data_IF_682039297994
#
_entry.id   IF_682039297994
#
_cell.length_a   1.000
_cell.length_b   1.000
_cell.length_c   1.000
_cell.angle_alpha   90.00
_cell.angle_beta   90.00
_cell.angle_gamma   90.00
#
_symmetry.space_group_name_H-M   'P 1'
#
loop_
_entity.id
_entity.type
_entity.pdbx_description
1 polymer ?
#
# COMPACT_ATOMS: atom_id res chain seq x y z
N UNK A 1 14.68 -28.73 27.85
CA UNK A 1 13.74 -26.80 27.73
C UNK A 1 12.04 -27.27 28.62
N UNK A 2 11.67 -26.57 29.26
CA UNK A 2 10.38 -26.41 29.54
C UNK A 2 9.52 -26.17 28.92
N UNK A 3 8.33 -26.50 29.17
CA UNK A 3 7.26 -26.33 27.79
C UNK A 3 6.72 -24.96 27.58
N UNK A 4 7.18 -23.82 28.77
CA UNK A 4 6.73 -22.72 28.12
C UNK A 4 8.30 -21.83 27.66
N UNK A 5 9.27 -22.02 27.79
CA UNK A 5 10.51 -22.12 26.74
C UNK A 5 9.87 -22.26 25.70
N UNK A 6 9.57 -23.63 25.26
CA UNK A 6 9.08 -24.01 23.59
C UNK A 6 7.83 -23.02 23.11
N UNK A 7 6.89 -23.32 24.15
CA UNK A 7 5.58 -22.08 23.61
C UNK A 7 6.50 -20.56 23.66
N UNK A 8 7.53 -19.93 24.28
CA UNK A 8 7.77 -18.48 24.32
C UNK A 8 8.43 -18.75 22.52
N UNK A 9 9.49 -19.58 22.39
CA UNK A 9 10.38 -19.58 21.13
C UNK A 9 9.22 -19.56 20.10
N UNK A 10 8.26 -20.40 19.85
CA UNK A 10 7.43 -20.36 19.27
C UNK A 10 6.55 -19.13 18.85
N UNK A 11 6.31 -18.55 20.03
CA UNK A 11 5.52 -16.85 19.47
C UNK A 11 6.76 -15.97 19.15
N UNK A 12 7.85 -16.61 19.91
CA UNK A 12 8.91 -15.28 19.39
C UNK A 12 9.22 -15.39 17.90
N UNK A 13 9.26 -16.66 17.23
CA UNK A 13 9.66 -17.08 16.03
C UNK A 13 9.13 -16.32 14.90
N UNK A 14 7.29 -16.71 15.60
CA UNK A 14 5.94 -16.53 14.54
C UNK A 14 5.72 -14.94 14.51
N UNK A 15 6.41 -13.90 15.36
CA UNK A 15 6.42 -12.60 15.83
C UNK A 15 7.87 -11.94 14.93
N UNK A 16 8.68 -12.74 14.41
CA UNK A 16 9.79 -12.32 13.73
C UNK A 16 9.66 -12.58 12.38
N UNK A 17 8.77 -14.05 12.07
CA UNK A 17 8.97 -14.17 10.72
C UNK A 17 8.15 -13.38 9.97
N UNK A 18 7.19 -12.44 10.54
CA UNK A 18 6.32 -11.87 9.75
C UNK A 18 7.15 -10.60 9.31
N UNK A 19 7.64 -10.12 10.03
CA UNK A 19 9.24 -9.31 9.67
C UNK A 19 10.18 -9.59 8.68
N UNK A 20 10.53 -10.62 8.83
CA UNK A 20 11.59 -11.35 7.74
C UNK A 20 10.66 -11.75 6.86
N UNK A 21 9.56 -11.97 6.28
CA UNK A 21 8.81 -12.31 5.41
C UNK A 21 8.26 -10.81 4.48
N UNK A 22 8.09 -9.64 5.45
CA UNK A 22 7.61 -8.11 4.99
C UNK A 22 9.07 -7.94 4.31
N UNK A 23 10.29 -7.99 4.86
CA UNK A 23 11.82 -7.43 4.53
C UNK A 23 12.10 -8.12 3.20
N UNK A 24 11.75 -9.83 2.91
CA UNK A 24 12.49 -10.50 1.82
C UNK A 24 11.00 -10.19 1.08
N UNK A 25 9.77 -10.06 0.79
CA UNK A 25 9.14 -9.83 -0.21
C UNK A 25 8.73 -8.11 -0.82
N UNK A 26 9.45 -7.47 0.36
CA UNK A 26 9.18 -6.56 -0.25
C UNK A 26 9.66 -5.70 -1.68
N UNK A 27 10.91 -5.91 -2.08
CA UNK A 27 11.81 -5.84 -3.19
C UNK A 27 10.97 -6.36 -4.89
N UNK A 28 10.04 -7.40 -4.52
CA UNK A 28 9.10 -8.50 -5.36
C UNK A 28 7.70 -7.08 -5.15
N UNK A 29 7.63 -6.82 -4.27
CA UNK A 29 6.45 -5.64 -4.90
C UNK A 29 6.24 -4.81 -5.41
N UNK A 30 7.80 -3.69 -4.69
CA UNK A 30 8.32 -3.27 -5.49
C UNK A 30 8.14 -3.18 -7.03
N UNK A 31 9.02 -3.99 -7.38
CA UNK A 31 9.16 -5.08 -8.78
C UNK A 31 7.71 -4.75 -9.42
N UNK A 32 6.99 -5.35 -8.68
CA UNK A 32 5.74 -5.72 -9.55
C UNK A 32 4.64 -3.83 -9.37
N UNK A 33 5.24 -2.88 -8.31
CA UNK A 33 4.16 -2.24 -8.54
C UNK A 33 5.28 -0.93 -9.77
N UNK A 34 6.29 -1.44 -9.92
CA UNK A 34 7.02 -0.68 -11.18
C UNK A 34 6.37 -1.27 -12.47
N UNK A 35 6.04 -2.34 -12.47
CA UNK A 35 5.84 -3.15 -14.12
C UNK A 35 4.86 -2.66 -14.49
N UNK A 36 4.40 -1.33 -14.69
CA UNK A 36 3.05 -0.53 -15.24
C UNK A 36 2.76 -1.53 -16.73
N UNK A 37 3.69 -1.82 -17.82
CA UNK A 37 3.52 -2.49 -18.83
C UNK A 37 3.43 -3.56 -18.81
N UNK A 38 3.54 -4.53 -17.74
CA UNK A 38 2.97 -5.63 -17.47
C UNK A 38 3.70 -6.72 -18.44
N UNK A 39 5.11 -6.19 -18.34
CA UNK A 39 5.93 -7.18 -18.83
C UNK A 39 6.04 -8.56 -18.31
N UNK A 40 6.20 -9.62 -19.08
CA UNK A 40 6.13 -11.18 -18.46
C UNK A 40 7.59 -10.85 -17.77
N UNK A 41 8.70 -10.87 -17.96
CA UNK A 41 9.98 -11.02 -17.08
C UNK A 41 10.25 -10.23 -16.10
N UNK A 42 9.26 -9.41 -15.86
CA UNK A 42 9.27 -8.46 -14.32
C UNK A 42 8.02 -8.93 -13.51
N UNK A 43 7.25 -9.71 -14.05
CA UNK A 43 6.24 -10.74 -13.77
C UNK A 43 6.98 -11.95 -13.20
N UNK A 44 7.93 -12.16 -13.52
CA UNK A 44 8.73 -13.75 -13.61
C UNK A 44 9.51 -13.29 -12.49
N UNK A 45 10.21 -12.19 -12.37
CA UNK A 45 10.97 -11.76 -11.08
C UNK A 45 10.13 -11.44 -9.74
N UNK A 46 9.21 -11.16 -10.02
CA UNK A 46 7.77 -10.79 -8.60
C UNK A 46 6.87 -12.08 -8.27
N UNK A 47 7.48 -13.30 -9.22
CA UNK A 47 6.62 -14.70 -8.83
C UNK A 47 6.74 -14.44 -6.89
N UNK A 48 7.36 -14.74 -6.42
CA UNK A 48 7.52 -14.86 -5.01
C UNK A 48 6.34 -14.60 -4.35
N UNK A 49 6.37 -12.92 -4.66
CA UNK A 49 5.64 -12.33 -3.72
C UNK A 49 4.17 -12.76 -4.92
N UNK A 50 3.34 -12.60 -5.83
CA UNK A 50 2.34 -12.81 -6.82
C UNK A 50 2.13 -14.00 -6.54
N UNK A 51 2.57 -15.15 -6.18
CA UNK A 51 2.29 -16.48 -5.58
C UNK A 51 1.74 -16.32 -4.08
N UNK A 52 1.97 -15.47 -3.16
CA UNK A 52 1.66 -15.21 -2.05
C UNK A 52 0.70 -14.54 -1.99
N UNK A 53 0.81 -13.34 -2.71
CA UNK A 53 -0.83 -12.36 -2.55
C UNK A 53 -2.37 -13.08 -3.76
N UNK A 54 -1.84 -14.44 -4.26
CA UNK A 54 -2.67 -14.97 -5.14
C UNK A 54 -3.51 -15.90 -3.76
N UNK A 55 -2.39 -16.22 -3.45
CA UNK A 55 -3.32 -17.42 -1.94
C UNK A 55 -3.40 -16.58 -0.86
N UNK A 56 -3.30 -15.79 -0.72
CA UNK A 56 -4.12 -14.61 0.33
C UNK A 56 -4.99 -13.95 -0.18
N UNK A 57 -5.31 -14.19 -1.76
CA UNK A 57 -6.43 -13.48 -2.41
C UNK A 57 -6.29 -12.03 -2.52
N UNK A 58 -4.87 -11.39 -2.32
CA UNK A 58 -4.64 -9.91 -1.99
C UNK A 58 -4.54 -9.69 -0.67
N UNK A 59 -4.90 -10.68 -0.12
CA UNK A 59 -4.78 -9.91 1.58
C UNK A 59 -3.23 -9.64 1.89
N UNK A 60 -2.57 -10.16 1.64
CA UNK A 60 -1.29 -9.75 1.76
C UNK A 60 -0.68 -8.70 1.48
N UNK A 61 -0.47 -7.95 0.40
CA UNK A 61 -0.62 -6.57 0.01
C UNK A 61 -1.08 -5.58 0.96
N UNK A 62 -2.20 -6.16 0.83
CA UNK A 62 -2.86 -5.16 2.50
C UNK A 62 -2.40 -4.90 3.31
N UNK A 63 -1.95 -6.50 4.26
CA UNK A 63 -1.87 -6.29 5.40
C UNK A 63 -0.03 -5.75 5.25
N UNK A 64 0.92 -5.81 4.34
CA UNK A 64 2.56 -5.26 3.79
C UNK A 64 2.30 -3.99 4.26
N UNK A 65 1.10 -2.91 3.36
CA UNK A 65 1.35 -1.67 3.67
C UNK A 65 0.60 -1.43 4.65
N UNK A 66 -0.13 -2.07 5.26
CA UNK A 66 -0.88 -1.69 6.73
C UNK A 66 0.73 -1.85 7.66
N UNK A 67 1.20 -2.54 7.93
CA UNK A 67 2.47 -2.84 8.47
C UNK A 67 3.69 -1.39 8.45
N UNK A 68 3.69 -1.30 6.83
CA UNK A 68 3.80 0.35 6.26
C UNK A 68 4.28 1.17 7.50
N UNK A 69 2.62 1.58 7.25
CA UNK A 69 1.98 2.41 7.84
C UNK A 69 1.96 2.83 9.13
N UNK A 70 2.58 1.68 10.30
CA UNK A 70 2.80 1.73 11.44
C UNK A 70 4.23 1.32 11.91
N UNK A 71 5.56 2.18 10.94
CA UNK A 71 6.73 1.77 10.83
C UNK A 71 6.69 3.76 11.65
N UNK A 72 7.46 3.57 12.57
CA UNK A 72 7.69 4.94 13.24
C UNK A 72 8.29 6.21 12.67
N UNK A 73 9.53 5.26 11.72
CA UNK A 73 10.20 6.08 10.82
C UNK A 73 9.27 7.04 9.95
N UNK A 74 8.97 8.81 9.51
CA UNK A 74 8.22 9.45 8.49
C UNK A 74 9.23 8.93 6.93
N UNK A 75 10.95 9.03 7.42
CA UNK A 75 11.45 9.01 6.37
C UNK A 75 11.47 7.54 5.76
N UNK A 76 11.70 6.27 6.50
CA UNK A 76 11.30 5.22 5.94
C UNK A 76 10.31 5.17 4.86
N UNK A 77 8.99 5.48 5.96
CA UNK A 77 7.39 4.92 5.44
C UNK A 77 7.61 5.34 4.02
N UNK A 78 8.20 6.76 3.71
CA UNK A 78 8.10 7.43 2.46
C UNK A 78 8.83 6.90 1.34
N UNK A 79 10.32 6.64 1.76
CA UNK A 79 11.11 5.90 1.08
C UNK A 79 10.26 4.61 0.37
N UNK A 80 9.84 3.72 1.52
CA UNK A 80 9.02 2.43 1.08
C UNK A 80 8.08 2.87 0.35
N UNK A 81 6.98 3.76 -0.03
CA UNK A 81 5.67 3.84 -0.66
C UNK A 81 6.42 4.41 -1.85
N UNK A 82 7.47 5.25 -2.25
CA UNK A 82 8.23 5.16 -3.06
C UNK A 82 8.95 4.26 -4.04
N UNK A 83 9.54 3.20 -3.38
CA UNK A 83 9.83 2.00 -3.88
C UNK A 83 8.59 1.00 -4.31
N UNK A 84 7.14 1.34 -3.58
CA UNK A 84 6.50 0.12 -3.57
C UNK A 84 5.31 1.55 -5.61
N UNK A 85 6.18 2.65 -5.98
CA UNK A 85 5.32 3.15 -7.15
C UNK A 85 5.30 4.82 -6.58
N UNK A 86 4.56 4.72 -5.37
CA UNK A 86 3.92 6.05 -5.01
C UNK A 86 4.77 7.19 -5.73
N UNK A 87 4.28 8.21 -6.52
CA UNK A 87 4.83 9.71 -6.77
C UNK A 87 4.48 10.47 -5.33
N UNK A 88 6.04 10.79 -4.84
CA UNK A 88 5.54 11.61 -3.56
C UNK A 88 6.16 12.81 -3.70
N UNK A 89 6.13 13.95 -3.53
CA UNK A 89 7.07 15.18 -3.74
C UNK A 89 7.74 15.45 -3.03
N UNK A 90 7.98 17.34 -2.81
CA UNK A 90 9.29 17.15 -1.73
C UNK A 90 9.05 17.86 -0.94
N UNK A 91 9.15 17.59 0.43
CA UNK A 91 8.33 18.14 1.77
C UNK A 91 7.13 17.81 1.92
N UNK A 92 6.81 16.45 1.14
CA UNK A 92 5.41 16.00 1.42
C UNK A 92 5.79 15.14 2.35
N UNK A 93 4.55 14.69 3.56
CA UNK A 93 4.75 13.97 4.84
C UNK A 93 3.47 13.30 4.75
N UNK A 94 3.57 11.90 5.04
CA UNK A 94 2.65 10.85 5.48
C UNK A 94 2.98 10.53 6.79
N UNK A 95 1.56 10.93 7.36
CA UNK A 95 2.07 10.79 9.35
C UNK A 95 1.98 8.94 9.43
N UNK A 96 1.73 8.97 10.52
CA UNK A 96 1.62 7.15 11.08
C UNK A 96 0.44 7.01 10.88
N UNK A 97 0.03 5.19 10.78
CA UNK A 97 -1.11 4.79 10.64
C UNK A 97 -1.78 5.08 9.61
N UNK A 98 -1.09 5.61 8.43
CA UNK A 98 -1.80 6.10 7.56
C UNK A 98 -1.75 4.79 6.38
N UNK A 99 -2.92 3.87 5.73
CA UNK A 99 -3.34 2.71 4.93
C UNK A 99 -3.36 3.69 3.52
N UNK A 100 -2.31 3.17 2.73
CA UNK A 100 -2.17 3.75 1.23
C UNK A 100 -2.63 1.91 0.54
N UNK A 101 -3.69 2.30 -0.03
CA UNK A 101 -3.99 0.66 -1.08
C UNK A 101 -3.57 1.22 -2.24
N UNK A 102 -2.89 0.64 -3.36
CA UNK A 102 -2.18 0.78 -4.54
C UNK A 102 -1.21 1.99 -4.66
N UNK A 103 0.03 1.90 -4.32
CA UNK A 103 0.60 3.28 -3.65
C UNK A 103 1.47 3.76 -5.22
N UNK A 104 1.75 2.54 -6.62
CA UNK A 104 1.78 2.88 -7.72
C UNK A 104 0.85 3.82 -8.45
N UNK A 105 -0.47 3.67 -7.95
CA UNK A 105 -1.48 4.99 -8.49
C UNK A 105 -1.75 6.31 -7.69
N UNK A 106 -0.75 6.21 -6.83
CA UNK A 106 -0.91 7.54 -5.67
C UNK A 106 0.09 8.75 -5.95
N UNK A 107 0.07 10.18 -6.69
CA UNK A 107 0.27 10.79 -6.38
C UNK A 107 0.50 11.91 -5.41
N UNK A 108 1.05 12.29 -4.32
CA UNK A 108 1.14 13.53 -3.83
C UNK A 108 2.32 14.45 -4.05
N UNK A 109 1.14 15.93 -4.14
CA UNK A 109 2.05 16.93 -4.88
C UNK A 109 3.08 17.59 -3.24
N UNK A 110 3.77 18.60 -4.25
CA UNK A 110 4.95 18.85 -3.15
C UNK A 110 4.07 19.85 -1.54
N UNK A 111 4.92 19.52 -0.75
CA UNK A 111 4.17 19.97 0.35
C UNK A 111 2.87 19.41 0.99
N UNK A 112 2.23 18.12 0.63
CA UNK A 112 0.96 18.27 1.38
C UNK A 112 1.47 17.40 2.28
N UNK A 113 0.55 17.42 3.23
CA UNK A 113 0.17 16.34 4.33
C UNK A 113 -0.48 15.65 4.39
N UNK A 114 -0.24 14.59 4.59
CA UNK A 114 -1.50 13.17 5.21
C UNK A 114 -1.86 13.03 7.06
N UNK A 115 -2.41 13.27 7.25
CA UNK A 115 -2.43 13.33 8.56
C UNK A 115 -2.79 11.42 9.17
N UNK A 116 -2.43 11.50 10.37
CA UNK A 116 -2.24 10.30 10.66
C UNK A 116 -3.77 9.30 10.59
N UNK A 117 -3.67 7.88 10.78
CA UNK A 117 -4.93 7.34 10.75
C UNK A 117 -5.68 7.59 9.47
N UNK A 118 -5.05 8.00 8.10
CA UNK A 118 -5.65 8.49 7.54
C UNK A 118 -6.10 7.24 6.21
N UNK A 119 -6.59 6.95 5.20
CA UNK A 119 -6.69 5.57 4.63
C UNK A 119 -7.02 6.31 2.66
N UNK A 120 -6.01 6.34 2.22
CA UNK A 120 -5.99 6.41 0.98
C UNK A 120 -6.05 5.18 -0.31
N UNK A 121 -7.13 4.90 -0.82
CA UNK A 121 -7.73 4.19 -1.70
C UNK A 121 -7.23 4.40 -3.05
N UNK A 122 -6.01 4.40 -4.01
CA UNK A 122 -5.92 5.02 -4.85
C UNK A 122 -6.06 3.45 -5.71
N UNK A 123 -6.91 2.24 -6.04
CA UNK A 123 -7.42 1.69 -6.61
C UNK A 123 -7.80 2.01 -8.08
N UNK A 124 -8.01 3.63 -8.31
CA UNK A 124 -9.08 4.02 -9.46
C UNK A 124 -7.98 4.74 -9.93
N UNK A 125 -6.76 5.60 -9.39
CA UNK A 125 -5.61 6.51 -9.67
C UNK A 125 -6.61 7.47 -8.09
N UNK A 126 -5.36 8.04 -7.49
CA UNK A 126 -5.69 9.32 -6.28
C UNK A 126 -4.50 10.20 -6.89
N UNK A 127 -4.86 11.62 -7.25
CA UNK A 127 -3.58 12.41 -7.63
C UNK A 127 -4.22 13.75 -6.13
N UNK A 128 -3.32 14.29 -5.56
CA UNK A 128 -3.04 14.95 -4.13
C UNK A 128 -2.33 16.19 -4.76
N UNK A 129 -2.97 17.55 -5.17
CA UNK A 129 -2.12 18.64 -5.41
C UNK A 129 -0.96 18.88 -4.81
N UNK A 130 -0.36 19.92 -5.06
CA UNK A 130 0.99 20.57 -4.37
C UNK A 130 -0.22 21.21 -2.62
N UNK A 131 0.52 21.47 -1.92
CA UNK A 131 0.32 21.70 -0.56
C UNK A 131 -1.09 21.31 -0.17
N UNK A 132 -1.74 20.68 -0.42
CA UNK A 132 -2.78 19.77 0.46
C UNK A 132 -2.51 19.35 1.95
N UNK A 133 -3.37 19.79 2.60
CA UNK A 133 -3.67 19.76 3.89
C UNK A 133 -5.10 18.32 4.13
N UNK A 134 -4.67 16.67 4.51
CA UNK A 134 -5.60 16.36 4.54
C UNK A 134 -5.21 15.75 6.39
N UNK A 135 -6.51 16.35 7.05
CA UNK A 135 -6.49 15.78 8.78
C UNK A 135 -6.33 14.61 8.36
N UNK A 136 -6.14 13.80 10.32
CA UNK A 136 -6.32 12.85 10.85
C UNK A 136 -7.82 12.34 10.37
N UNK A 137 -7.49 10.81 10.57
CA UNK A 137 -8.76 9.77 10.35
C UNK A 137 -9.40 10.36 8.60
N UNK A 138 -9.06 10.79 7.99
CA UNK A 138 -9.59 11.33 6.47
C UNK A 138 -9.15 9.77 5.72
N UNK A 139 -10.15 9.65 5.16
CA UNK A 139 -10.56 7.95 4.06
C UNK A 139 -11.40 8.80 2.67
N UNK A 140 -10.17 8.46 1.99
CA UNK A 140 -10.73 8.83 0.05
C UNK A 140 -10.78 7.38 -0.38
N UNK A 141 -12.03 7.18 -0.83
CA UNK A 141 -12.16 5.82 -1.75
C UNK A 141 -12.17 6.36 -3.08
N UNK A 142 -11.06 5.42 -3.88
CA UNK A 142 -11.55 6.22 -5.64
C UNK A 142 -12.45 4.60 -6.39
N UNK A 143 -12.49 3.79 -5.52
CA UNK A 143 -13.48 2.75 -6.24
C UNK A 143 -14.61 2.51 -5.33
N UNK A 144 -15.37 2.31 -5.81
CA UNK A 144 -16.65 1.75 -4.97
C UNK A 144 -17.53 1.21 -5.82
N UNK A 145 -18.85 -0.08 -5.30
CA UNK A 145 -19.97 -0.98 -5.85
C UNK A 145 -20.59 -0.21 -6.62
N UNK A 146 -21.36 0.17 -7.82
CA UNK A 146 -22.21 0.64 -8.32
C UNK A 146 -23.17 -0.20 -7.60
N UNK A 147 -24.29 0.91 -7.06
CA UNK A 147 -25.73 0.22 -6.25
C UNK A 147 -26.55 -0.18 -6.79
N UNK A 148 -26.42 0.28 -8.60
CA UNK A 148 -27.67 0.15 -9.32
C UNK A 148 -27.22 -0.94 -10.11
N UNK A 149 -25.98 -1.53 -10.19
CA UNK A 149 -25.81 -2.65 -10.54
C UNK A 149 -26.27 -4.05 -9.78
N UNK A 150 -26.94 -4.85 -10.93
CA UNK A 150 -27.99 -6.11 -9.96
C UNK A 150 -26.85 -6.73 -9.66
N UNK A 151 -25.49 -6.75 -10.41
CA UNK A 151 -24.55 -7.66 -9.71
C UNK A 151 -23.24 -7.01 -9.09
N UNK A 152 -23.59 -5.91 -8.51
CA UNK A 152 -23.06 -5.72 -7.81
C UNK A 152 -21.61 -4.67 -8.13
N UNK A 153 -21.18 -4.62 -9.58
CA UNK A 153 -20.07 -5.14 -10.40
C UNK A 153 -19.84 -3.21 -9.61
N UNK A 154 -18.21 -3.56 -9.15
CA UNK A 154 -17.11 -2.18 -9.38
C UNK A 154 -17.64 -1.04 -10.26
N UNK A 155 -17.68 -0.43 -10.02
CA UNK A 155 -17.73 1.25 -11.56
C UNK A 155 -16.04 1.02 -11.87
N UNK A 156 -16.22 0.08 -13.55
CA UNK A 156 -14.97 -0.28 -13.84
C UNK A 156 -14.93 1.20 -14.66
N UNK A 157 -13.15 1.66 -14.26
CA UNK A 157 -12.27 2.21 -14.79
C UNK A 157 -13.06 3.09 -16.03
N UNK A 158 -14.27 4.62 -15.60
CA UNK A 158 -14.35 5.36 -16.98
C UNK A 158 -12.58 5.78 -17.81
N UNK A 159 -11.91 5.69 -18.48
CA UNK A 159 -10.53 6.02 -19.11
C UNK A 159 -10.75 7.51 -19.00
N UNK A 160 -9.96 8.22 -17.96
CA UNK A 160 -9.72 9.56 -17.79
C UNK A 160 -10.90 10.63 -16.33
N UNK A 161 -10.92 10.00 -15.91
CA UNK A 161 -11.69 10.11 -14.42
C UNK A 161 -10.96 9.61 -13.30
N UNK A 162 -9.52 10.00 -13.28
CA UNK A 162 -8.28 10.23 -11.89
C UNK A 162 -9.25 10.89 -11.07
N UNK A 163 -9.40 11.27 -9.77
CA UNK A 163 -9.88 11.77 -8.88
C UNK A 163 -8.65 12.78 -8.51
N UNK A 164 -8.63 14.19 -8.71
CA UNK A 164 -7.56 14.98 -8.54
C UNK A 164 -8.34 16.50 -7.42
N UNK A 165 -7.61 16.17 -6.33
CA UNK A 165 -7.80 17.65 -5.64
C UNK A 165 -6.67 18.51 -5.56
N UNK A 166 -7.35 19.64 -5.62
CA UNK A 166 -6.14 20.96 -6.34
C UNK A 166 -5.92 21.86 -4.89
#
# INVERSE_FOLDING_TARGET
>A
MSVIDIILSVLGGLIYAKWIALIVLLPFMAIDGHNRSRSTGLKLLSAPYLIINRLTRGGWMRYALYQVGLLPSVGLRMWIYRCLGARIGKYAIVHFRTEIREPNLLTIGRGSIIGDNALLDARNGLTLGNNVNLSSNVSIYTLQHDHRDPEFGCYENQPGKNFRWR
#
